data_IF_826766398732
#
_entry.id   IF_826766398732
#
_cell.length_a   1.000
_cell.length_b   1.000
_cell.length_c   1.000
_cell.angle_alpha   90.00
_cell.angle_beta   90.00
_cell.angle_gamma   90.00
#
_symmetry.space_group_name_H-M   'P 1'
#
loop_
_entity.id
_entity.type
_entity.pdbx_description
1 polymer ?
#
# COMPACT_ATOMS: atom_id res chain seq x y z
N UNK A 1 -8.11 -6.50 2.34
CA UNK A 1 -8.32 -6.72 1.33
C UNK A 1 -7.99 -5.67 0.01
N UNK A 2 -7.52 -4.31 0.70
CA UNK A 2 -7.76 -3.30 0.70
C UNK A 2 -6.22 -2.94 -0.39
N UNK A 3 -5.44 -3.51 -0.17
CA UNK A 3 -4.40 -3.42 -0.69
C UNK A 3 -4.18 -4.31 -2.48
N UNK A 4 -5.15 -4.80 -2.40
CA UNK A 4 -5.50 -5.32 -4.15
C UNK A 4 -6.25 -4.21 -5.03
N UNK A 5 -7.10 -3.46 -3.91
CA UNK A 5 -7.72 -1.96 -5.14
C UNK A 5 -6.57 -0.64 -5.27
N UNK A 6 -5.88 -1.03 -4.49
CA UNK A 6 -4.54 0.25 -3.93
C UNK A 6 -3.64 -0.18 -5.19
N UNK A 7 -3.26 -1.15 -5.22
CA UNK A 7 -2.23 -1.93 -6.69
C UNK A 7 -2.47 -1.21 -7.74
N UNK A 8 -4.15 -1.81 -7.91
CA UNK A 8 -5.03 -1.25 -9.52
C UNK A 8 -4.88 0.10 -9.59
N UNK A 9 -5.00 1.01 -8.45
CA UNK A 9 -4.59 2.30 -8.58
C UNK A 9 -3.42 2.60 -8.91
N UNK A 10 -2.09 2.24 -8.25
CA UNK A 10 -1.06 1.77 -8.54
C UNK A 10 -0.37 1.61 -10.21
N UNK A 11 -1.32 0.67 -10.46
CA UNK A 11 -1.38 0.43 -12.15
C UNK A 11 -1.83 1.69 -13.09
N UNK A 12 -2.57 1.84 -12.84
CA UNK A 12 -3.57 2.96 -13.79
C UNK A 12 -2.58 4.51 -13.69
N UNK A 13 -1.89 4.73 -12.02
CA UNK A 13 -1.44 5.73 -11.82
C UNK A 13 -0.29 5.98 -13.07
N UNK A 14 0.95 4.65 -12.61
CA UNK A 14 2.41 4.61 -13.63
C UNK A 14 1.59 4.92 -15.21
N UNK A 15 0.81 4.16 -15.31
CA UNK A 15 0.44 4.12 -16.97
C UNK A 15 0.63 5.50 -17.24
N UNK A 16 -0.47 6.39 -16.75
CA UNK A 16 -1.15 7.68 -16.93
C UNK A 16 0.88 8.42 -16.85
N UNK A 17 1.26 8.18 -15.83
CA UNK A 17 2.48 9.30 -15.42
C UNK A 17 3.53 8.68 -16.36
N UNK A 18 3.36 7.74 -17.32
CA UNK A 18 4.15 7.22 -18.32
C UNK A 18 4.04 7.81 -19.56
N UNK A 19 2.77 7.74 -19.83
CA UNK A 19 2.61 8.13 -21.05
C UNK A 19 2.73 9.88 -20.99
N UNK A 20 2.37 10.17 -20.12
CA UNK A 20 2.68 12.02 -20.15
C UNK A 20 3.78 12.30 -20.25
N UNK A 21 4.65 11.68 -19.42
CA UNK A 21 6.21 11.68 -19.70
C UNK A 21 6.90 11.66 -20.86
N UNK A 22 6.12 10.71 -21.52
CA UNK A 22 6.78 9.99 -22.88
C UNK A 22 7.62 9.05 -22.87
N UNK A 23 8.03 8.32 -21.77
CA UNK A 23 8.74 7.33 -21.48
C UNK A 23 8.12 6.02 -22.22
N UNK A 24 9.40 5.64 -22.67
CA UNK A 24 9.70 4.42 -23.48
C UNK A 24 9.07 2.93 -22.44
N UNK A 25 8.60 1.91 -22.98
CA UNK A 25 8.38 0.86 -22.15
C UNK A 25 7.39 1.17 -21.26
N UNK A 26 6.49 1.66 -21.54
CA UNK A 26 5.09 2.06 -20.45
C UNK A 26 4.60 0.92 -19.58
N UNK A 27 4.50 -0.36 -20.44
CA UNK A 27 3.86 -1.94 -19.67
C UNK A 27 4.73 -1.62 -18.79
N UNK A 28 6.14 -2.04 -19.01
CA UNK A 28 7.55 -2.54 -17.70
C UNK A 28 7.06 -1.72 -16.83
N UNK A 29 7.26 0.30 -16.58
CA UNK A 29 6.69 0.70 -15.84
C UNK A 29 5.25 0.67 -15.07
N UNK A 30 4.54 -0.16 -15.67
CA UNK A 30 3.12 -0.33 -15.04
C UNK A 30 3.21 -1.72 -14.13
N UNK A 31 4.60 -3.01 -14.86
CA UNK A 31 4.81 -3.98 -14.17
C UNK A 31 5.58 -3.69 -13.16
N UNK A 32 6.43 -2.28 -12.90
CA UNK A 32 7.09 -2.16 -11.85
C UNK A 32 6.60 -1.86 -10.90
N UNK A 33 5.57 -0.63 -11.28
CA UNK A 33 4.74 -0.33 -10.15
C UNK A 33 3.63 -1.37 -9.35
N UNK A 34 2.88 -2.51 -9.75
CA UNK A 34 2.22 -3.24 -9.29
C UNK A 34 2.85 -4.07 -8.74
N UNK A 35 4.22 -4.65 -9.31
CA UNK A 35 5.13 -5.66 -8.48
C UNK A 35 5.40 -4.65 -7.48
N UNK A 36 6.18 -4.22 -7.57
CA UNK A 36 7.05 -3.17 -6.71
C UNK A 36 6.25 -2.59 -5.75
N UNK A 37 4.91 -2.10 -5.80
CA UNK A 37 3.99 -2.07 -4.43
C UNK A 37 3.54 -3.22 -4.14
N UNK A 38 3.09 -4.21 -4.92
CA UNK A 38 2.93 -5.88 -4.14
C UNK A 38 4.19 -6.35 -3.20
N UNK A 39 5.53 -6.17 -3.55
CA UNK A 39 6.52 -6.51 -2.60
C UNK A 39 6.73 -5.51 -1.48
N UNK A 40 6.52 -4.44 -1.10
CA UNK A 40 6.06 -3.56 -0.35
C UNK A 40 5.10 -3.95 0.49
N UNK A 41 4.19 -4.21 -0.02
CA UNK A 41 2.96 -4.76 0.98
C UNK A 41 3.59 -6.16 1.75
N UNK A 42 3.85 -7.15 0.89
CA UNK A 42 4.23 -8.05 1.32
C UNK A 42 5.61 -8.16 2.42
N UNK A 43 6.38 -7.09 2.28
CA UNK A 43 7.32 -7.27 3.35
C UNK A 43 6.82 -6.18 4.91
N UNK A 44 5.85 -5.04 4.62
CA UNK A 44 5.61 -4.68 5.23
C UNK A 44 4.02 -5.44 6.22
N UNK A 45 3.89 -6.11 5.61
CA UNK A 45 2.88 -6.98 6.45
C UNK A 45 3.29 -7.92 7.37
N UNK A 46 4.74 -8.43 6.49
CA UNK A 46 6.08 -9.09 7.57
C UNK A 46 6.32 -8.09 8.75
N UNK A 47 7.18 -6.62 8.59
CA UNK A 47 7.13 -6.52 9.47
C UNK A 47 6.11 -6.20 10.74
N UNK A 48 5.12 -5.90 9.91
CA UNK A 48 3.63 -5.67 10.96
C UNK A 48 3.79 -6.90 12.03
N UNK A 49 3.85 -8.06 11.76
CA UNK A 49 3.41 -9.44 12.72
C UNK A 49 5.07 -9.57 13.23
N UNK A 50 6.19 -9.27 12.91
CA UNK A 50 7.29 -9.03 13.59
C UNK A 50 7.42 -8.03 14.65
N UNK A 51 6.35 -6.97 14.52
CA UNK A 51 6.50 -5.41 15.49
C UNK A 51 5.54 -6.56 16.83
N UNK A 52 4.24 -6.84 15.99
CA UNK A 52 3.36 -7.63 17.03
C UNK A 52 3.98 -9.26 17.54
N UNK A 53 4.26 -9.35 17.65
CA UNK A 53 5.22 -10.27 18.23
C UNK A 53 6.24 -10.05 18.93
N UNK A 54 6.89 -9.19 18.74
CA UNK A 54 8.10 -8.27 19.33
C UNK A 54 7.23 -7.75 21.18
N UNK A 55 6.26 -7.01 20.97
CA UNK A 55 5.17 -6.37 21.79
C UNK A 55 5.05 -7.53 22.78
N UNK A 56 4.42 -8.84 22.01
CA UNK A 56 3.99 -9.78 22.91
C UNK A 56 4.85 -10.63 23.81
N UNK A 57 6.05 -10.70 22.86
CA UNK A 57 7.37 -11.56 23.95
C UNK A 57 7.69 -10.66 24.85
N UNK A 58 7.35 -9.99 25.00
CA UNK A 58 7.74 -8.73 26.48
C UNK A 58 6.89 -9.07 27.32
N UNK A 59 6.17 -9.72 27.63
CA UNK A 59 4.65 -10.20 28.11
C UNK A 59 5.00 -10.96 28.96
N UNK A 60 6.08 -11.82 28.99
CA UNK A 60 6.49 -13.05 29.39
C UNK A 60 6.08 -13.88 30.32
N UNK A 61 4.59 -14.54 30.27
CA UNK A 61 4.30 -15.18 31.94
C UNK A 61 3.69 -16.31 31.25
N UNK A 62 3.00 -17.13 31.25
CA UNK A 62 2.90 -18.82 31.44
C UNK A 62 1.64 -18.73 30.41
N UNK A 63 0.99 -18.15 29.72
CA UNK A 63 0.42 -18.06 28.39
C UNK A 63 0.97 -18.30 27.27
N UNK A 64 2.10 -18.23 27.15
CA UNK A 64 3.36 -18.35 25.90
C UNK A 64 2.94 -19.50 25.84
N UNK A 65 2.33 -19.79 24.90
CA UNK A 65 1.84 -21.18 23.94
C UNK A 65 2.48 -21.21 22.90
N UNK A 66 3.47 -20.92 21.88
CA UNK A 66 4.05 -20.80 20.61
C UNK A 66 3.19 -21.22 19.88
N UNK A 67 1.19 -21.12 19.49
CA UNK A 67 0.44 -22.16 18.62
C UNK A 67 0.26 -20.92 17.64
N UNK A 68 0.93 -21.64 16.20
CA UNK A 68 0.17 -21.20 14.66
C UNK A 68 -0.99 -20.59 14.90
N UNK A 69 -0.59 -19.12 13.84
CA UNK A 69 -0.88 -17.97 13.85
C UNK A 69 -2.63 -17.89 13.61
N UNK A 70 -2.77 -17.29 14.89
CA UNK A 70 -4.28 -16.61 15.13
C UNK A 70 -5.16 -17.85 15.55
N UNK A 71 -5.19 -17.96 16.84
CA UNK A 71 -6.59 -18.74 17.63
C UNK A 71 -6.80 -17.98 18.77
N UNK A 72 -8.04 -17.89 18.61
CA UNK A 72 -8.76 -17.33 19.75
C UNK A 72 -8.14 -16.79 21.30
N UNK A 73 -7.20 -17.09 21.91
CA UNK A 73 -7.22 -16.13 22.97
C UNK A 73 -6.99 -15.01 22.79
N UNK A 74 -6.41 -14.16 21.44
CA UNK A 74 -6.26 -13.14 21.38
C UNK A 74 -7.25 -11.84 20.96
N UNK A 75 -8.46 -12.55 20.87
CA UNK A 75 -10.16 -11.76 20.72
C UNK A 75 -10.10 -10.87 21.59
N UNK A 76 -9.42 -10.61 22.49
CA UNK A 76 -9.42 -9.65 23.74
C UNK A 76 -8.56 -8.31 23.26
N UNK A 77 -7.54 -8.54 22.58
CA UNK A 77 -6.47 -7.57 22.70
C UNK A 77 -7.22 -6.56 21.27
N UNK A 78 -7.84 -6.78 20.77
CA UNK A 78 -8.52 -6.26 19.21
C UNK A 78 -9.58 -6.10 19.88
N UNK A 79 -10.83 -6.34 20.97
CA UNK A 79 -12.12 -5.88 21.34
C UNK A 79 -11.77 -4.10 22.30
N UNK A 80 -12.60 -3.63 21.85
CA UNK A 80 -12.86 -2.16 22.43
C UNK A 80 -11.83 -1.53 21.66
N UNK A 81 -12.28 0.28 22.41
CA UNK A 81 -11.45 1.61 21.02
C UNK A 81 -9.79 1.13 20.43
N UNK A 82 -9.49 0.54 21.40
CA UNK A 82 -7.47 1.01 21.15
C UNK A 82 -7.85 -0.36 20.31
N UNK A 83 -8.53 -1.87 20.47
CA UNK A 83 -7.97 -2.31 19.35
C UNK A 83 -8.41 -2.58 18.10
N UNK A 84 -9.51 -1.52 17.95
CA UNK A 84 -10.22 -1.25 16.68
C UNK A 84 -9.16 -0.15 15.88
N UNK A 85 -8.72 0.84 16.70
CA UNK A 85 -7.19 1.25 16.24
C UNK A 85 -6.28 0.87 15.62
N UNK A 86 -5.73 -0.41 16.51
CA UNK A 86 -4.71 -1.02 16.30
C UNK A 86 -4.71 -1.88 15.30
N UNK A 87 -6.20 -2.68 14.79
CA UNK A 87 -6.75 -3.36 13.74
C UNK A 87 -6.38 -2.51 12.34
N UNK A 88 -6.90 -1.30 12.55
CA UNK A 88 -7.11 -0.42 11.29
C UNK A 88 -5.81 -0.14 11.02
N UNK A 89 -4.60 0.48 12.21
CA UNK A 89 -3.17 0.51 12.10
C UNK A 89 -2.52 -0.72 10.90
N UNK A 90 -2.97 -2.00 11.73
CA UNK A 90 -1.57 -2.82 11.20
C UNK A 90 -2.55 -3.30 9.72
N UNK A 91 -3.91 -3.02 9.29
CA UNK A 91 -4.32 -3.31 7.63
C UNK A 91 -3.81 -2.73 7.12
N UNK A 92 -3.89 -0.92 7.44
CA UNK A 92 -3.91 0.00 6.31
C UNK A 92 -2.23 0.56 6.13
N UNK A 93 -1.54 0.56 7.27
CA UNK A 93 0.09 1.10 7.00
C UNK A 93 0.82 0.33 6.02
N UNK A 94 0.48 -1.00 5.90
CA UNK A 94 1.32 -0.94 4.63
C UNK A 94 1.15 -0.73 2.86
N UNK A 95 -0.57 -0.47 3.24
CA UNK A 95 -0.99 -0.01 2.13
C UNK A 95 -0.07 1.46 2.07
N UNK A 96 -0.33 2.52 2.97
CA UNK A 96 -0.05 3.47 3.41
C UNK A 96 1.30 3.77 2.69
N UNK A 97 2.04 3.33 3.62
CA UNK A 97 3.73 3.33 3.51
C UNK A 97 4.06 2.56 1.91
N UNK A 98 3.24 1.51 1.34
CA UNK A 98 3.90 1.27 0.51
C UNK A 98 3.48 1.82 -1.15
N UNK A 99 1.83 3.09 -0.77
CA UNK A 99 1.91 3.72 -1.52
C UNK A 99 3.06 4.79 -1.82
N UNK A 100 3.35 5.32 -0.40
CA UNK A 100 4.12 6.46 -0.47
C UNK A 100 5.43 6.02 -1.29
N UNK A 101 5.94 5.04 -0.58
CA UNK A 101 7.37 4.25 -1.02
C UNK A 101 7.55 3.94 -2.46
N UNK A 102 6.11 3.91 -3.53
CA UNK A 102 6.04 3.44 -5.10
C UNK A 102 5.39 4.81 -5.66
N UNK A 103 5.42 5.91 -4.87
CA UNK A 103 4.86 6.93 -5.41
C UNK A 103 6.49 7.67 -5.62
N UNK A 104 7.08 7.77 -4.81
CA UNK A 104 8.85 8.07 -5.07
C UNK A 104 9.62 7.33 -6.28
N UNK A 105 9.45 6.21 -6.25
CA UNK A 105 9.89 5.90 -7.57
C UNK A 105 9.33 5.94 -9.22
N UNK A 106 7.90 6.66 -9.11
CA UNK A 106 7.69 6.77 -9.88
C UNK A 106 8.16 8.43 -10.13
N UNK A 107 8.15 9.38 -8.87
CA UNK A 107 8.54 10.60 -8.95
C UNK A 107 10.11 10.64 -9.46
N UNK A 108 10.89 9.90 -8.80
CA UNK A 108 12.56 10.06 -9.19
C UNK A 108 12.71 9.23 -10.76
N UNK A 109 12.32 7.85 -11.41
CA UNK A 109 12.57 7.35 -12.36
C UNK A 109 11.16 7.82 -13.40
N UNK A 110 10.21 8.31 -13.43
CA UNK A 110 9.23 8.35 -14.45
C UNK A 110 9.34 9.61 -14.68
N UNK A 111 8.57 10.37 -13.98
CA UNK A 111 8.62 11.60 -13.92
C UNK A 111 9.62 12.79 -13.84
N UNK A 112 10.72 12.15 -12.95
CA UNK A 112 11.91 13.06 -12.77
C UNK A 112 11.80 14.61 -12.70
N UNK A 113 10.15 14.62 -11.45
CA UNK A 113 10.30 16.23 -11.21
C UNK A 113 11.04 16.67 -9.59
N UNK A 114 11.34 17.67 -9.31
CA UNK A 114 11.53 17.98 -8.10
C UNK A 114 11.33 17.14 -6.85
N UNK A 115 11.48 17.32 -5.84
CA UNK A 115 10.92 16.58 -4.26
C UNK A 115 9.95 17.14 -3.75
N UNK A 116 8.35 17.16 -4.06
CA UNK A 116 7.75 18.24 -3.17
C UNK A 116 6.66 16.96 -3.15
N UNK A 117 5.66 17.26 -1.89
CA UNK A 117 4.40 17.01 -1.78
C UNK A 117 3.59 16.87 -3.44
N UNK A 118 3.49 17.83 -3.71
CA UNK A 118 2.55 18.28 -4.97
C UNK A 118 3.18 17.31 -6.20
N UNK A 119 4.28 17.06 -6.36
CA UNK A 119 4.77 16.45 -7.52
C UNK A 119 4.33 14.77 -7.20
N UNK A 120 5.11 14.67 -5.72
CA UNK A 120 4.85 12.75 -5.54
C UNK A 120 3.50 12.36 -5.23
N UNK A 121 2.18 12.99 -5.33
CA UNK A 121 1.34 12.60 -5.42
C UNK A 121 0.34 13.44 -6.55
N UNK A 122 1.34 14.15 -8.01
CA UNK A 122 0.48 14.62 -8.79
C UNK A 122 -0.02 13.42 -10.01
N UNK A 123 -0.75 13.92 -10.33
CA UNK A 123 -1.60 13.21 -11.63
C UNK A 123 -2.92 12.48 -11.49
N UNK A 124 -2.73 12.06 -9.57
CA UNK A 124 -3.94 11.43 -9.19
C UNK A 124 -5.35 11.72 -9.44
N UNK A 125 -5.40 13.71 -9.35
CA UNK A 125 -7.09 13.99 -9.77
C UNK A 125 -7.11 13.53 -11.13
N UNK A 126 -6.46 13.34 -12.33
CA UNK A 126 -6.15 13.67 -13.09
C UNK A 126 -7.09 12.22 -13.71
N UNK A 127 -5.95 10.92 -12.71
CA UNK A 127 -6.49 9.69 -13.14
C UNK A 127 -8.04 8.95 -12.47
N UNK A 128 -8.25 9.76 -11.52
CA UNK A 128 -9.42 9.81 -10.89
C UNK A 128 -10.61 9.83 -12.25
N UNK A 129 -10.37 11.71 -12.69
CA UNK A 129 -11.35 11.91 -13.58
C UNK A 129 -11.07 10.87 -14.84
N UNK A 130 -9.81 10.58 -15.13
CA UNK A 130 -9.93 9.61 -16.89
C UNK A 130 -10.91 8.14 -16.39
N UNK A 131 -10.44 7.55 -14.83
CA UNK A 131 -11.57 6.54 -14.89
C UNK A 131 -13.32 6.96 -14.64
N UNK A 132 -13.39 8.18 -14.18
CA UNK A 132 -14.81 8.50 -14.15
C UNK A 132 -14.63 8.53 -15.52
N UNK A 133 -14.43 8.96 -16.54
CA UNK A 133 -15.09 9.15 -18.08
C UNK A 133 -15.12 7.77 -18.67
N UNK A 134 -13.86 7.16 -18.44
CA UNK A 134 -14.36 5.64 -18.83
C UNK A 134 -15.61 4.99 -18.95
N UNK A 135 -16.32 5.37 -17.86
CA UNK A 135 -17.42 4.39 -17.89
C UNK A 135 -18.93 5.69 -18.37
N UNK A 136 -18.63 6.54 -19.13
CA UNK A 136 -19.04 6.83 -19.96
C UNK A 136 -19.72 6.71 -21.15
N UNK A 137 -20.74 6.39 -21.78
CA UNK A 137 -20.88 5.62 -22.93
C UNK A 137 -20.58 6.49 -23.78
N UNK A 138 -19.88 5.76 -25.72
CA UNK A 138 -19.65 6.92 -26.74
C UNK A 138 -20.98 7.17 -26.91
N UNK A 139 -20.97 9.18 -26.74
CA UNK A 139 -21.79 9.43 -28.27
C UNK A 139 -22.10 8.78 -29.63
#
# INVERSE_FOLDING_TARGET
>A
MISGMVMIFVALWFYQSAMKAKVSNVLMWVAIGAIGFFALQWLLVNVNIYILESFRASEGGAGYEAIQGADRKNAGDFLGFSGVLKSLYFELSPSIIGFVAIAFVRLKFITKESFSVANLFGGIKEMFQTIKQSFKSPE
#
